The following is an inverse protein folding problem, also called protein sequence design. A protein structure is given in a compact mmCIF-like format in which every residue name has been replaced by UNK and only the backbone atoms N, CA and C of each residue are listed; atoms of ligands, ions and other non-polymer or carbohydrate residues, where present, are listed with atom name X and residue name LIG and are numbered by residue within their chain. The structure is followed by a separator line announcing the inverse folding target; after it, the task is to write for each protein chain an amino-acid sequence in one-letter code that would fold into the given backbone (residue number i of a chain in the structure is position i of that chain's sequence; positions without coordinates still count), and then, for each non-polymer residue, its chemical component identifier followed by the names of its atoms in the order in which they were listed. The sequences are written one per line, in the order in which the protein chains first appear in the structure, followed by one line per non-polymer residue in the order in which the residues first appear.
data_IF_054192096403
#
_entry.id   IF_054192096403
#
_cell.length_a   1.000
_cell.length_b   1.000
_cell.length_c   1.000
_cell.angle_alpha   90.00
_cell.angle_beta   90.00
_cell.angle_gamma   90.00
#
_symmetry.space_group_name_H-M   'P 1'
#
loop_
_entity.id
_entity.type
_entity.pdbx_description
1 polymer ?
#
# COMPACT_ATOMS: atom_id res chain seq x y z
N UNK A 1 -12.13 -37.67 -28.47
CA UNK A 1 -12.31 -36.40 -28.34
C UNK A 1 -11.27 -35.65 -29.78
N UNK A 2 -11.43 -35.29 -30.66
CA UNK A 2 -10.73 -34.74 -31.43
C UNK A 2 -10.48 -33.37 -31.46
N UNK A 3 -9.09 -33.05 -31.48
CA UNK A 3 -8.88 -31.84 -31.17
C UNK A 3 -8.38 -31.16 -32.22
N UNK A 4 -9.34 -30.53 -33.51
CA UNK A 4 -9.32 -30.09 -34.29
C UNK A 4 -10.20 -29.96 -35.04
N UNK A 5 -10.85 -29.27 -35.72
CA UNK A 5 -11.88 -28.15 -36.72
C UNK A 5 -12.35 -27.05 -36.19
N UNK A 6 -11.60 -25.85 -36.50
CA UNK A 6 -12.50 -24.63 -36.63
C UNK A 6 -12.82 -23.86 -35.70
N UNK A 7 -12.11 -22.88 -35.33
CA UNK A 7 -12.71 -21.24 -33.86
C UNK A 7 -13.43 -21.79 -33.29
N UNK A 8 -13.37 -22.07 -32.13
CA UNK A 8 -14.41 -22.34 -30.88
C UNK A 8 -14.96 -20.88 -30.70
N UNK A 9 -16.26 -20.98 -30.40
CA UNK A 9 -16.96 -19.32 -30.49
C UNK A 9 -16.37 -18.79 -29.61
N UNK A 10 -16.22 -17.41 -29.22
CA UNK A 10 -15.72 -16.79 -28.05
C UNK A 10 -16.30 -16.86 -26.80
N UNK A 11 -18.00 -17.56 -27.10
CA UNK A 11 -18.72 -17.56 -26.03
C UNK A 11 -18.50 -19.56 -25.46
N UNK A 12 -18.29 -20.04 -25.94
CA UNK A 12 -17.50 -21.46 -25.78
C UNK A 12 -16.25 -21.43 -24.83
N UNK A 13 -15.28 -20.51 -25.40
CA UNK A 13 -13.93 -19.84 -25.14
C UNK A 13 -14.40 -19.74 -23.33
N UNK A 14 -14.94 -18.71 -23.17
CA UNK A 14 -15.93 -18.38 -22.21
C UNK A 14 -16.30 -19.33 -20.93
N UNK A 15 -16.88 -20.34 -21.79
CA UNK A 15 -17.18 -21.16 -20.79
C UNK A 15 -16.42 -22.34 -20.19
N UNK A 16 -15.68 -22.31 -21.51
CA UNK A 16 -14.38 -23.40 -21.23
C UNK A 16 -13.07 -23.11 -19.96
N UNK A 17 -13.42 -21.40 -20.01
CA UNK A 17 -12.58 -21.04 -18.89
C UNK A 17 -13.26 -20.42 -17.64
N UNK A 18 -14.33 -20.60 -17.60
CA UNK A 18 -15.23 -20.47 -16.24
C UNK A 18 -15.26 -21.66 -16.02
N UNK A 19 -14.90 -23.06 -16.85
CA UNK A 19 -14.90 -24.36 -16.18
C UNK A 19 -14.11 -24.98 -15.67
N UNK A 20 -12.77 -24.51 -15.77
CA UNK A 20 -11.52 -24.40 -15.61
C UNK A 20 -11.49 -24.20 -13.86
N UNK A 21 -10.73 -25.25 -13.11
CA UNK A 21 -10.31 -25.45 -12.07
C UNK A 21 -10.12 -24.42 -11.46
N UNK A 22 -10.20 -23.81 -10.15
CA UNK A 22 -9.65 -22.30 -9.02
C UNK A 22 -8.61 -22.12 -9.51
N UNK A 23 -7.56 -23.29 -9.45
CA UNK A 23 -6.28 -23.29 -9.30
C UNK A 23 -5.27 -23.13 -10.98
N UNK A 24 -6.28 -23.06 -12.02
CA UNK A 24 -5.70 -23.30 -13.30
C UNK A 24 -4.85 -22.13 -13.63
N UNK A 25 -3.53 -22.21 -14.19
CA UNK A 25 -2.76 -21.08 -14.92
C UNK A 25 -3.49 -19.67 -15.43
N UNK A 26 -4.61 -20.29 -16.34
CA UNK A 26 -5.57 -19.68 -16.65
C UNK A 26 -6.11 -18.39 -15.91
N UNK A 27 -7.27 -19.27 -14.99
CA UNK A 27 -7.99 -17.79 -13.71
C UNK A 27 -6.30 -17.64 -12.84
N UNK A 28 -5.25 -18.17 -13.00
CA UNK A 28 -4.30 -17.75 -11.66
C UNK A 28 -3.78 -16.47 -12.58
N UNK A 29 -3.63 -16.21 -14.24
CA UNK A 29 -3.51 -15.01 -15.10
C UNK A 29 -4.08 -14.37 -14.38
N UNK A 30 -5.67 -14.25 -15.48
CA UNK A 30 -7.08 -13.56 -15.40
C UNK A 30 -6.78 -12.64 -13.97
N UNK A 31 -6.48 -13.62 -13.34
CA UNK A 31 -6.61 -12.63 -11.73
C UNK A 31 -5.99 -11.78 -11.24
N UNK A 32 -4.40 -11.97 -11.98
CA UNK A 32 -3.41 -11.05 -12.18
C UNK A 32 -2.27 -11.91 -10.84
N UNK A 33 -2.45 -12.92 -10.64
CA UNK A 33 -1.65 -14.03 -10.08
C UNK A 33 -0.04 -13.88 -10.41
N UNK A 34 0.80 -13.64 -9.97
CA UNK A 34 2.15 -13.63 -10.46
C UNK A 34 3.10 -14.77 -9.47
N UNK A 35 3.96 -15.13 -10.16
CA UNK A 35 4.50 -16.42 -9.54
C UNK A 35 3.82 -17.54 -8.39
N UNK A 36 2.72 -18.46 -8.66
CA UNK A 36 1.81 -18.90 -7.46
C UNK A 36 1.91 -18.49 -6.08
N UNK A 37 1.57 -17.08 -6.04
CA UNK A 37 1.60 -16.09 -4.99
C UNK A 37 0.15 -16.24 -4.24
N UNK A 38 -0.78 -16.72 -5.07
CA UNK A 38 -2.29 -16.98 -4.71
C UNK A 38 -2.17 -17.90 -3.93
N UNK A 39 -3.43 -17.47 -2.34
CA UNK A 39 -4.09 -18.31 -1.70
C UNK A 39 -5.39 -18.90 -2.72
N UNK A 40 -5.81 -20.09 -2.14
CA UNK A 40 -6.95 -20.57 -2.38
C UNK A 40 -8.20 -19.38 -1.40
N UNK A 41 -9.38 -19.66 -1.67
CA UNK A 41 -10.63 -18.78 -1.39
C UNK A 41 -10.59 -19.49 0.52
N UNK A 42 -10.62 -21.06 0.59
CA UNK A 42 -10.02 -21.59 1.65
C UNK A 42 -9.00 -21.01 2.69
N UNK A 43 -8.21 -20.58 2.28
CA UNK A 43 -6.98 -20.26 2.64
C UNK A 43 -6.91 -18.79 3.16
N UNK A 44 -7.65 -17.96 2.08
CA UNK A 44 -8.11 -16.68 2.63
C UNK A 44 -9.03 -16.64 4.14
N UNK A 45 -10.07 -17.97 4.00
CA UNK A 45 -11.08 -17.62 4.57
C UNK A 45 -10.37 -17.85 6.29
N UNK A 46 -9.59 -18.91 6.41
CA UNK A 46 -9.19 -19.80 7.22
C UNK A 46 -7.62 -18.51 7.96
N UNK A 47 -6.96 -17.57 6.96
CA UNK A 47 -6.18 -16.57 7.53
C UNK A 47 -7.34 -15.26 8.22
N UNK A 48 -8.13 -14.81 7.26
CA UNK A 48 -8.93 -14.06 8.15
C UNK A 48 -9.87 -14.68 9.72
N UNK A 49 -9.70 -15.51 9.73
CA UNK A 49 -10.54 -16.34 10.94
C UNK A 49 -9.27 -16.79 11.65
N UNK A 50 -8.38 -16.76 11.80
CA UNK A 50 -7.26 -16.78 12.40
C UNK A 50 -7.05 -15.25 13.20
N UNK A 51 -6.85 -13.97 12.28
CA UNK A 51 -6.51 -12.88 12.33
C UNK A 51 -7.46 -12.16 13.27
N UNK A 52 -9.06 -12.57 13.10
CA UNK A 52 -9.89 -12.47 13.79
C UNK A 52 -9.66 -13.04 15.18
N UNK A 53 -9.65 -13.87 15.33
CA UNK A 53 -9.45 -15.03 16.55
C UNK A 53 -7.87 -13.88 17.84
N UNK A 54 -7.38 -13.66 16.80
CA UNK A 54 -5.75 -13.36 17.22
C UNK A 54 -6.32 -12.01 17.77
N UNK A 55 -7.31 -10.90 17.36
CA UNK A 55 -7.33 -9.63 17.43
C UNK A 55 -8.56 -9.65 18.74
N UNK A 56 -8.96 -10.59 18.95
CA UNK A 56 -10.00 -10.89 19.76
C UNK A 56 -9.43 -11.26 21.17
N UNK A 57 -8.12 -12.44 21.08
CA UNK A 57 -7.00 -12.55 22.24
C UNK A 57 -6.69 -10.88 22.58
N UNK A 58 -6.07 -10.26 21.72
CA UNK A 58 -5.57 -8.79 21.78
C UNK A 58 -6.33 -7.95 22.75
N UNK A 59 -7.55 -7.85 22.22
CA UNK A 59 -8.61 -7.07 22.99
C UNK A 59 -8.96 -7.50 24.22
N UNK A 60 -9.49 -8.92 24.92
CA UNK A 60 -9.41 -9.53 26.01
C UNK A 60 -8.24 -9.34 26.95
N UNK A 61 -7.30 -9.49 26.25
CA UNK A 61 -5.76 -9.03 27.27
C UNK A 61 -5.58 -7.90 27.27
N UNK A 62 -6.04 -7.04 26.82
CA UNK A 62 -5.83 -5.59 27.14
C UNK A 62 -7.08 -4.90 27.82
N UNK A 63 -7.85 -5.79 27.68
CA UNK A 63 -9.12 -5.57 28.87
C UNK A 63 -8.72 -6.18 30.17
N UNK A 64 -8.25 -7.67 30.14
CA UNK A 64 -8.21 -8.26 31.30
C UNK A 64 -7.50 -8.98 32.06
N UNK A 65 -5.84 -8.65 31.37
CA UNK A 65 -4.61 -9.72 32.15
C UNK A 65 -3.66 -8.03 32.26
N UNK A 66 -2.34 -8.70 32.82
CA UNK A 66 -1.13 -7.68 33.28
C UNK A 66 -0.43 -8.75 32.44
N UNK A 67 0.16 -7.28 31.92
CA UNK A 67 1.64 -7.75 31.03
C UNK A 67 1.22 -7.81 29.87
N UNK A 68 2.76 -8.20 29.06
CA UNK A 68 2.45 -7.87 27.55
C UNK A 68 1.47 -9.15 26.81
N UNK A 69 0.90 -8.68 26.00
CA UNK A 69 0.06 -9.90 25.02
C UNK A 69 1.15 -10.67 24.34
N UNK A 70 0.75 -12.24 23.77
CA UNK A 70 2.05 -12.50 23.56
C UNK A 70 2.20 -12.27 22.15
N UNK A 71 3.32 -12.24 21.63
CA UNK A 71 4.07 -11.73 20.58
C UNK A 71 3.60 -12.96 19.12
N UNK A 72 2.03 -12.92 18.84
CA UNK A 72 1.71 -13.74 17.55
C UNK A 72 1.31 -12.92 16.41
N UNK A 73 2.32 -12.95 15.27
CA UNK A 73 1.79 -12.24 14.00
C UNK A 73 0.61 -12.27 13.73
N UNK A 74 -0.20 -11.42 12.72
CA UNK A 74 -1.24 -11.71 11.82
C UNK A 74 -0.62 -12.01 10.83
N UNK A 75 -1.62 -13.23 9.92
CA UNK A 75 -1.26 -14.15 8.70
C UNK A 75 -1.53 -12.60 7.58
N UNK A 76 -0.56 -12.63 7.21
CA UNK A 76 -0.37 -11.09 5.94
C UNK A 76 -0.49 -12.61 4.52
N UNK A 77 -1.90 -11.56 3.67
CA UNK A 77 -2.22 -12.19 2.56
C UNK A 77 -0.64 -11.47 1.85
N UNK A 78 -0.60 -12.55 0.37
CA UNK A 78 0.19 -12.37 -0.14
C UNK A 78 0.07 -11.27 -1.09
N UNK A 79 0.98 -10.67 -1.29
CA UNK A 79 1.16 -9.24 -2.22
C UNK A 79 1.11 -9.84 -3.86
N UNK A 80 0.03 -9.18 -4.28
CA UNK A 80 -0.21 -9.14 -5.70
C UNK A 80 0.11 -8.33 -6.42
N UNK A 81 0.39 -7.95 -7.82
CA UNK A 81 0.78 -6.81 -8.95
C UNK A 81 0.15 -5.66 -8.25
N UNK A 82 -1.49 -5.84 -8.31
CA UNK A 82 -1.61 -4.36 -8.08
C UNK A 82 -1.82 -3.80 -6.52
N UNK A 83 -1.10 -5.08 -5.45
CA UNK A 83 -1.04 -4.27 -4.15
C UNK A 83 0.43 -3.83 -4.28
N UNK A 84 1.39 -4.07 -4.99
CA UNK A 84 3.06 -3.56 -5.82
C UNK A 84 2.79 -2.30 -5.87
N UNK A 85 1.69 -1.97 -7.35
CA UNK A 85 1.87 -0.92 -7.79
C UNK A 85 1.12 0.21 -6.76
N UNK A 86 -0.41 -0.17 -6.50
CA UNK A 86 -0.64 0.48 -5.18
C UNK A 86 0.55 1.04 -4.11
N UNK A 87 1.23 0.28 -3.70
CA UNK A 87 2.41 0.86 -2.32
C UNK A 87 3.29 1.79 -3.36
N UNK A 88 3.95 1.30 -4.34
CA UNK A 88 4.38 2.19 -5.44
C UNK A 88 3.55 4.13 -5.56
N UNK A 89 2.54 3.69 -5.64
CA UNK A 89 1.56 4.78 -6.04
C UNK A 89 1.76 5.76 -4.69
N UNK A 90 1.45 5.10 -3.42
CA UNK A 90 1.47 5.30 -1.76
C UNK A 90 2.75 5.95 -1.54
N UNK A 91 4.26 5.45 -2.12
CA UNK A 91 4.82 5.60 -1.57
C UNK A 91 5.75 7.16 -2.76
N UNK A 92 5.14 7.22 -3.62
CA UNK A 92 5.33 7.83 -4.80
C UNK A 92 4.18 9.53 -4.01
N UNK A 93 2.94 9.23 -3.53
CA UNK A 93 2.00 10.27 -3.32
C UNK A 93 2.88 10.98 -1.86
N UNK A 94 3.44 9.98 -0.77
CA UNK A 94 4.63 10.54 0.01
C UNK A 94 5.44 11.51 -0.13
N UNK A 95 6.50 10.95 -0.93
CA UNK A 95 7.46 11.63 -1.51
C UNK A 95 7.37 12.84 -2.33
N UNK A 96 5.99 13.10 -3.46
CA UNK A 96 5.52 14.25 -3.53
C UNK A 96 4.40 15.65 -2.33
N UNK A 97 4.24 14.81 -1.20
CA UNK A 97 3.30 16.01 0.13
C UNK A 97 4.62 15.98 0.76
N UNK A 98 5.89 15.36 0.86
CA UNK A 98 7.31 15.53 1.72
C UNK A 98 8.34 16.99 0.64
N UNK A 99 8.09 16.91 -0.70
CA UNK A 99 8.11 17.49 -1.53
C UNK A 99 8.00 18.90 -1.29
N UNK A 100 6.10 19.30 -1.37
CA UNK A 100 5.50 20.24 -1.43
C UNK A 100 5.44 20.51 0.05
N UNK A 101 5.39 19.62 0.82
CA UNK A 101 5.56 20.63 2.40
C UNK A 101 6.99 21.40 2.93
N UNK A 102 8.22 20.82 1.82
CA UNK A 102 9.55 21.30 2.08
C UNK A 102 9.61 22.84 1.57
N UNK A 103 9.01 22.77 0.40
CA UNK A 103 8.92 24.20 -0.18
C UNK A 103 7.95 25.32 0.49
N UNK A 104 7.19 25.14 1.56
CA UNK A 104 6.97 25.85 2.78
C UNK A 104 7.07 25.99 3.93
N UNK A 105 8.46 24.85 4.36
CA UNK A 105 8.91 24.97 5.05
C UNK A 105 9.31 26.56 5.59
N UNK A 106 9.61 26.76 7.10
CA UNK A 106 10.08 28.61 7.34
C UNK A 106 11.66 28.11 7.17
N UNK A 107 12.21 29.01 6.58
CA UNK A 107 14.05 29.14 6.28
C UNK A 107 13.96 28.76 4.47
N UNK A 108 13.27 28.63 3.73
CA UNK A 108 14.30 28.80 2.59
C UNK A 108 14.67 30.33 1.95
N UNK A 109 15.45 29.70 0.71
CA UNK A 109 16.64 30.74 0.74
C UNK A 109 15.97 32.55 0.55
N UNK A 110 14.60 32.80 0.21
CA UNK A 110 14.02 33.68 0.27
C UNK A 110 13.12 34.55 1.68
N UNK A 111 13.07 33.68 2.35
CA UNK A 111 13.37 34.14 3.82
C UNK A 111 14.22 34.67 4.52
N UNK A 112 15.60 34.24 4.18
CA UNK A 112 16.25 34.83 4.98
C UNK A 112 17.10 35.63 3.89
N UNK A 113 16.94 36.00 2.38
CA UNK A 113 17.61 37.52 1.89
C UNK A 113 16.49 38.47 2.76
N UNK A 114 15.15 38.18 2.76
CA UNK A 114 14.07 39.53 3.39
C UNK A 114 14.63 39.44 4.37
N UNK A 115 14.97 38.39 5.15
CA UNK A 115 15.55 39.17 6.76
C UNK A 115 16.78 39.81 6.73
N UNK A 116 17.95 39.32 5.75
CA UNK A 116 19.17 40.03 5.54
C UNK A 116 18.85 41.50 5.12
N UNK A 117 18.04 41.64 4.13
CA UNK A 117 17.68 43.09 3.53
C UNK A 117 16.90 43.91 5.14
N UNK A 118 16.09 43.17 5.52
CA UNK A 118 15.59 44.22 6.65
C UNK A 118 16.43 44.66 7.71
N UNK A 119 17.38 43.32 7.72
CA UNK A 119 18.56 43.79 9.29
C UNK A 119 19.74 44.50 8.93
N UNK A 120 19.76 44.50 7.26
CA UNK A 120 20.62 45.82 6.76
C UNK A 120 19.98 46.94 6.82
N UNK A 121 18.74 47.65 6.68
CA UNK A 121 18.17 48.57 6.83
C UNK A 121 17.46 49.32 8.49
N UNK A 122 18.12 47.77 9.17
CA UNK A 122 17.54 48.46 10.84
C UNK A 122 18.72 48.69 10.74
N UNK A 123 20.21 48.68 10.94
CA UNK A 123 21.56 48.81 10.72
C UNK A 123 22.05 50.40 10.12
N UNK A 124 21.25 50.56 9.53
CA UNK A 124 21.12 51.72 8.81
C UNK A 124 20.43 53.03 9.63
N UNK A 125 19.65 52.80 9.97
CA UNK A 125 18.77 53.48 10.51
C UNK A 125 19.16 54.02 12.28
N UNK A 126 19.98 52.54 12.75
CA UNK A 126 20.48 53.13 13.96
C UNK A 126 21.74 53.85 13.85
N UNK A 127 22.64 53.44 12.98
CA UNK A 127 23.73 54.64 12.70
C UNK A 127 23.19 55.98 11.73
N UNK A 128 21.92 56.29 12.08
CA UNK A 128 21.53 57.76 11.43
C UNK A 128 20.53 58.57 12.71
N UNK A 129 20.47 57.06 13.48
CA UNK A 129 20.15 57.98 15.04
C UNK A 129 21.05 58.72 15.82
N UNK A 130 20.86 60.18 16.45
CA UNK A 130 22.12 60.70 16.89
C UNK A 130 22.19 60.13 18.56
#
# INVERSE_FOLDING_TARGET
MSWGEGSMNWAELRDLVQHLPEDSATKAATSGDVEGRRWTQSTYLQAAQYNALLLMIRVLWAAHLKGDPPDMPPVESPATEVDERQAELEAAGIAYSEAVLNQFSPGTQTDQAEIDHWASKLRELEAAAP
#
